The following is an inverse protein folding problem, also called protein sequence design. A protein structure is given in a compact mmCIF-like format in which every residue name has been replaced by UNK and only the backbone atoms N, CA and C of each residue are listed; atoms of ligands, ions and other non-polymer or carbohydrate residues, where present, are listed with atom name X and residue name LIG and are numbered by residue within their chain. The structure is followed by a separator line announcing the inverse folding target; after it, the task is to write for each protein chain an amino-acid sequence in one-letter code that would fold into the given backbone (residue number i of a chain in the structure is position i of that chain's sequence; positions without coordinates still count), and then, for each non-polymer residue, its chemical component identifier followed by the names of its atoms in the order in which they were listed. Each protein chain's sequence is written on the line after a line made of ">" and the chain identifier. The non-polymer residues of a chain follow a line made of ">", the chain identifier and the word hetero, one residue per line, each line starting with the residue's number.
data_IF_365597820586
#
_entry.id   IF_365597820586
#
_cell.length_a   1.000
_cell.length_b   1.000
_cell.length_c   1.000
_cell.angle_alpha   90.00
_cell.angle_beta   90.00
_cell.angle_gamma   90.00
#
_symmetry.space_group_name_H-M   'P 1'
#
loop_
_entity.id
_entity.type
_entity.pdbx_description
1 polymer ?
#
# COMPACT_ATOMS: atom_id res chain seq x y z
N UNK A 1 2.20 20.51 20.64
CA UNK A 1 2.82 19.26 19.88
C UNK A 1 2.91 18.25 20.41
N UNK A 2 4.07 18.07 21.54
CA UNK A 2 4.75 17.21 22.15
C UNK A 2 3.84 16.26 23.00
N UNK A 3 2.36 16.63 23.79
CA UNK A 3 1.76 15.87 24.34
C UNK A 3 0.50 14.70 23.18
N UNK A 4 0.44 15.55 21.93
CA UNK A 4 0.27 14.95 21.15
C UNK A 4 1.02 13.71 19.91
N UNK A 5 2.05 13.86 20.30
CA UNK A 5 3.21 13.70 20.02
C UNK A 5 3.56 12.10 20.96
N UNK A 6 3.76 12.01 22.30
CA UNK A 6 3.71 11.17 23.30
C UNK A 6 2.67 10.21 23.20
N UNK A 7 1.25 10.63 23.09
CA UNK A 7 0.31 10.09 22.92
C UNK A 7 0.16 9.00 22.19
N UNK A 8 0.19 9.74 20.61
CA UNK A 8 0.70 8.56 19.72
C UNK A 8 1.70 7.82 19.40
N UNK A 9 2.89 7.50 19.69
CA UNK A 9 3.84 7.07 20.20
C UNK A 9 3.54 6.02 20.90
N UNK A 10 3.10 6.53 22.13
CA UNK A 10 2.27 5.17 23.41
C UNK A 10 1.21 4.27 22.34
N UNK A 11 0.76 4.81 21.84
CA UNK A 11 -0.50 3.79 20.72
C UNK A 11 0.18 3.30 20.10
N UNK A 12 1.17 3.62 19.05
CA UNK A 12 1.82 2.96 18.30
C UNK A 12 2.88 2.28 18.94
N UNK A 13 3.36 2.09 20.10
CA UNK A 13 4.28 1.13 20.87
C UNK A 13 3.31 0.20 21.27
N UNK A 14 2.27 0.37 21.60
CA UNK A 14 1.15 -0.36 22.56
C UNK A 14 0.24 -1.26 20.73
N UNK A 15 0.47 -1.12 19.98
CA UNK A 15 -0.26 -1.82 18.72
C UNK A 15 1.13 -2.74 18.14
N UNK A 16 2.02 -2.87 18.55
CA UNK A 16 3.60 -3.04 18.24
C UNK A 16 3.70 -4.10 19.14
N UNK A 17 3.40 -3.95 20.13
CA UNK A 17 3.38 -4.83 21.50
C UNK A 17 2.55 -6.44 21.88
N UNK A 18 1.56 -6.29 20.86
CA UNK A 18 0.30 -7.66 20.85
C UNK A 18 1.32 -8.67 19.85
N UNK A 19 1.76 -9.37 21.07
CA UNK A 19 2.26 -10.85 20.33
C UNK A 19 2.26 -11.83 22.01
N UNK A 20 1.16 -11.92 22.35
CA UNK A 20 0.52 -12.93 23.63
C UNK A 20 0.36 -13.65 23.33
N UNK A 21 0.58 -14.87 22.96
CA UNK A 21 -0.51 -15.62 22.29
C UNK A 21 0.26 -16.38 21.31
N UNK A 22 1.46 -17.21 22.11
CA UNK A 22 1.73 -18.83 20.71
C UNK A 22 2.52 -19.27 22.62
N UNK A 23 1.59 -20.63 22.53
CA UNK A 23 1.55 -21.95 23.51
C UNK A 23 2.44 -22.86 22.85
N UNK A 24 3.23 -22.95 23.51
CA UNK A 24 4.46 -23.94 23.76
C UNK A 24 4.29 -25.41 23.66
N UNK A 25 3.60 -26.03 22.37
CA UNK A 25 3.48 -27.11 22.66
C UNK A 25 4.71 -27.85 21.74
N UNK A 26 6.01 -28.06 22.63
CA UNK A 26 7.26 -28.16 22.35
C UNK A 26 7.81 -30.10 23.36
N UNK A 27 7.60 -31.19 21.87
CA UNK A 27 8.03 -32.57 21.88
C UNK A 27 8.91 -32.65 23.09
N UNK A 28 8.51 -33.86 23.87
CA UNK A 28 8.73 -34.64 24.97
C UNK A 28 9.80 -34.98 24.55
N UNK A 29 11.33 -34.74 25.18
CA UNK A 29 12.41 -35.62 24.66
C UNK A 29 12.93 -35.61 26.22
N UNK A 30 12.93 -36.96 26.99
CA UNK A 30 13.90 -37.53 28.20
C UNK A 30 15.23 -37.13 28.34
N UNK A 31 16.11 -36.41 29.25
CA UNK A 31 17.43 -36.49 29.60
C UNK A 31 17.83 -36.07 30.79
N UNK A 32 18.38 -36.89 32.06
CA UNK A 32 18.66 -36.77 32.91
C UNK A 32 19.00 -36.09 33.74
N UNK A 33 18.87 -35.76 34.83
CA UNK A 33 19.59 -35.02 35.97
C UNK A 33 20.87 -35.44 36.20
N UNK A 34 21.97 -34.32 36.71
CA UNK A 34 22.31 -34.58 37.67
C UNK A 34 23.88 -33.94 37.97
N UNK A 35 24.06 -33.13 38.99
CA UNK A 35 24.57 -32.98 39.35
C UNK A 35 24.92 -31.37 40.31
N UNK A 36 24.25 -31.42 41.93
CA UNK A 36 25.05 -30.88 42.94
C UNK A 36 26.16 -29.63 42.40
N UNK A 37 25.93 -28.25 43.46
CA UNK A 37 26.91 -28.01 44.27
C UNK A 37 25.92 -27.18 45.84
N UNK A 38 26.54 -27.04 46.83
CA UNK A 38 25.82 -26.61 47.62
C UNK A 38 27.09 -25.61 47.76
N UNK A 39 26.58 -23.95 48.74
CA UNK A 39 26.95 -23.36 49.75
C UNK A 39 26.85 -22.37 49.97
N UNK A 40 25.78 -21.76 50.99
CA UNK A 40 26.30 -21.49 52.60
C UNK A 40 26.62 -20.01 52.45
N UNK A 41 26.14 -18.84 53.74
CA UNK A 41 26.72 -18.32 54.18
C UNK A 41 27.44 -17.05 54.00
N UNK A 42 27.02 -15.66 54.22
CA UNK A 42 26.83 -15.15 55.65
C UNK A 42 26.33 -14.01 55.93
N UNK A 43 25.24 -13.22 56.61
CA UNK A 43 25.21 -11.84 56.97
C UNK A 43 26.53 -11.18 57.71
N UNK A 44 26.57 -10.22 57.81
CA UNK A 44 27.30 -9.15 58.93
C UNK A 44 26.68 -7.79 58.60
N UNK A 45 26.07 -6.99 59.49
CA UNK A 45 26.43 -5.95 60.06
C UNK A 45 26.99 -4.67 59.88
N UNK A 46 26.34 -3.55 59.71
CA UNK A 46 26.57 -2.14 60.17
C UNK A 46 27.64 -1.20 59.92
N UNK A 47 26.82 0.00 59.78
CA UNK A 47 27.20 1.39 60.35
C UNK A 47 28.60 2.04 60.01
N UNK A 48 28.47 2.92 59.20
CA UNK A 48 29.20 4.17 60.01
C UNK A 48 29.31 5.49 59.00
N UNK A 49 28.96 6.89 59.20
CA UNK A 49 29.36 8.37 58.94
C UNK A 49 29.26 8.50 57.36
N UNK A 50 28.76 9.56 57.49
CA UNK A 50 28.50 11.04 56.50
C UNK A 50 29.94 11.52 56.27
N UNK A 51 30.34 11.61 55.13
CA UNK A 51 31.05 12.73 54.68
C UNK A 51 30.25 13.10 52.92
N UNK A 52 29.64 14.59 53.28
CA UNK A 52 28.73 15.10 51.73
C UNK A 52 30.48 15.06 50.87
N UNK A 53 29.70 14.70 49.61
CA UNK A 53 30.53 15.01 48.75
C UNK A 53 29.33 14.94 47.39
N UNK A 54 29.01 16.10 46.97
CA UNK A 54 28.55 16.27 45.40
C UNK A 54 26.87 15.59 44.59
N UNK A 55 25.88 16.36 44.99
CA UNK A 55 24.59 16.28 44.20
C UNK A 55 25.57 16.35 42.49
N UNK A 56 25.70 15.47 41.89
CA UNK A 56 25.65 15.57 40.43
C UNK A 56 25.52 14.29 39.98
N UNK A 57 24.95 13.55 40.45
CA UNK A 57 23.64 12.16 39.86
C UNK A 57 22.16 12.29 39.32
N UNK A 58 21.92 13.26 39.30
CA UNK A 58 20.64 13.38 38.74
C UNK A 58 20.32 13.97 37.32
N UNK A 59 21.55 14.35 36.58
CA UNK A 59 22.06 14.97 35.14
C UNK A 59 21.91 13.24 33.94
N UNK A 60 22.44 12.13 34.94
CA UNK A 60 22.60 11.30 33.64
C UNK A 60 20.97 10.62 32.72
N UNK A 61 20.08 10.42 33.90
CA UNK A 61 18.96 10.03 33.69
C UNK A 61 17.98 10.48 32.47
N UNK A 62 18.40 12.13 32.33
CA UNK A 62 17.33 12.59 31.25
C UNK A 62 18.24 12.38 29.67
N UNK A 63 19.48 12.09 29.44
CA UNK A 63 20.30 11.88 28.43
C UNK A 63 19.67 10.59 27.79
N UNK A 64 19.72 9.96 28.53
CA UNK A 64 19.44 8.22 28.29
C UNK A 64 17.54 8.24 27.45
N UNK A 65 16.47 9.17 28.33
CA UNK A 65 15.59 8.75 27.66
C UNK A 65 15.90 9.59 26.37
N UNK A 66 16.25 10.93 26.18
CA UNK A 66 16.21 11.71 25.00
C UNK A 66 16.78 10.83 23.97
N UNK A 67 17.64 10.09 24.22
CA UNK A 67 18.32 9.73 23.33
C UNK A 67 17.37 8.04 22.43
N UNK A 68 16.60 7.64 23.33
CA UNK A 68 15.65 6.80 23.20
C UNK A 68 14.66 7.43 22.26
N UNK A 69 14.32 8.37 22.72
CA UNK A 69 13.17 9.20 21.79
C UNK A 69 13.39 9.38 20.66
N UNK A 70 14.96 9.68 20.12
CA UNK A 70 15.56 10.00 18.95
C UNK A 70 15.44 8.62 18.17
N UNK A 71 15.93 7.96 18.54
CA UNK A 71 15.97 6.50 18.00
C UNK A 71 14.27 5.98 17.69
N UNK A 72 13.65 5.92 18.33
CA UNK A 72 11.97 5.40 18.24
C UNK A 72 11.84 6.27 17.31
N UNK A 73 12.43 7.86 17.62
CA UNK A 73 11.37 8.81 16.19
C UNK A 73 12.42 8.54 15.22
N UNK A 74 13.10 8.24 14.68
CA UNK A 74 14.37 7.32 13.86
C UNK A 74 13.77 6.60 13.33
N UNK A 75 13.78 5.72 13.88
CA UNK A 75 12.84 4.24 13.25
C UNK A 75 11.48 4.27 13.13
N UNK A 76 10.60 5.09 13.89
CA UNK A 76 8.94 5.37 12.97
C UNK A 76 8.95 5.90 11.58
N UNK A 77 9.98 7.07 11.24
CA UNK A 77 10.05 7.47 9.76
C UNK A 77 10.82 6.90 8.90
N UNK A 78 11.61 6.26 9.60
CA UNK A 78 12.78 5.67 8.47
C UNK A 78 12.98 3.98 8.16
N UNK A 79 11.79 3.61 8.85
CA UNK A 79 11.61 1.80 8.55
C UNK A 79 10.71 1.48 7.18
N UNK A 80 11.77 0.54 6.64
CA UNK A 80 10.70 -0.13 5.50
C UNK A 80 10.48 -1.32 5.83
N UNK A 81 8.96 -2.08 5.04
CA UNK A 81 8.46 -3.18 5.29
C UNK A 81 9.61 -4.04 4.42
N UNK A 82 9.88 -5.32 5.16
CA UNK A 82 11.22 -5.94 4.04
C UNK A 82 10.08 -7.39 4.31
N UNK A 83 9.14 -7.53 2.91
CA UNK A 83 8.73 -8.51 2.74
C UNK A 83 9.61 -9.29 1.89
N UNK A 84 10.50 -10.53 2.36
CA UNK A 84 11.35 -11.31 1.23
C UNK A 84 10.14 -12.22 0.21
N UNK A 85 11.14 -12.33 -0.85
CA UNK A 85 9.94 -12.95 -1.92
C UNK A 85 10.06 -14.89 -1.99
N UNK A 86 9.35 -15.05 -1.83
CA UNK A 86 9.27 -16.33 -1.96
C UNK A 86 10.26 -17.25 -3.04
N UNK A 87 10.78 -18.33 -3.23
CA UNK A 87 11.66 -18.61 -4.06
C UNK A 87 11.16 -18.81 -5.55
N UNK A 88 9.89 -19.21 -5.45
CA UNK A 88 8.80 -19.84 -6.40
C UNK A 88 8.34 -18.50 -7.10
N UNK A 89 8.42 -17.60 -6.50
CA UNK A 89 8.41 -16.13 -7.36
C UNK A 89 6.41 -15.74 -6.85
N UNK A 90 6.24 -16.75 -6.30
CA UNK A 90 4.52 -16.75 -6.48
C UNK A 90 4.18 -15.48 -5.47
N UNK A 91 5.06 -15.04 -4.70
CA UNK A 91 4.53 -13.83 -3.65
C UNK A 91 5.52 -13.51 -2.89
N UNK A 92 5.10 -12.63 -1.68
CA UNK A 92 5.72 -12.38 -0.98
C UNK A 92 5.81 -13.19 0.42
N UNK A 93 6.55 -13.52 1.85
CA UNK A 93 7.09 -14.48 2.63
C UNK A 93 5.31 -13.37 3.40
N UNK A 94 5.19 -14.93 4.36
CA UNK A 94 3.97 -14.58 5.39
C UNK A 94 4.48 -13.58 6.34
N UNK A 95 5.76 -14.11 6.47
CA UNK A 95 6.97 -13.29 8.01
C UNK A 95 7.72 -11.84 7.38
N UNK A 96 7.31 -11.01 7.09
CA UNK A 96 7.32 -9.93 6.70
C UNK A 96 8.81 -9.19 7.91
N UNK A 97 9.62 -8.56 7.87
CA UNK A 97 10.57 -7.51 8.90
C UNK A 97 10.20 -6.28 8.73
N UNK A 98 10.53 -5.42 9.63
CA UNK A 98 10.87 -3.66 9.45
C UNK A 98 12.32 -3.43 9.81
N UNK A 99 12.86 -2.95 8.69
CA UNK A 99 14.23 -2.14 8.71
C UNK A 99 14.29 -1.23 8.31
N UNK A 100 15.53 -0.48 8.75
CA UNK A 100 16.10 0.55 8.77
C UNK A 100 17.34 0.57 7.79
N UNK A 101 17.43 1.49 6.44
CA UNK A 101 18.59 1.20 5.98
C UNK A 101 19.39 2.77 5.29
N UNK A 102 20.54 2.95 6.20
CA UNK A 102 21.07 4.14 6.20
C UNK A 102 21.37 5.44 4.80
N UNK A 103 21.41 4.53 3.63
CA UNK A 103 21.44 4.61 2.25
C UNK A 103 19.87 5.23 1.77
N UNK A 104 18.88 4.13 1.96
CA UNK A 104 17.86 4.47 1.33
C UNK A 104 17.00 5.23 1.73
N UNK A 105 17.34 5.54 3.23
CA UNK A 105 16.28 6.43 4.23
C UNK A 105 16.49 8.13 3.89
N UNK A 106 17.82 8.27 3.05
CA UNK A 106 17.87 9.61 2.40
C UNK A 106 17.39 10.05 1.15
N UNK A 107 16.45 9.23 0.45
CA UNK A 107 15.55 9.17 -0.59
C UNK A 107 14.61 9.88 -0.33
N UNK A 108 14.10 11.06 -1.09
CA UNK A 108 13.40 11.81 -0.32
C UNK A 108 11.86 11.14 -1.47
N UNK A 109 10.22 11.57 -0.72
CA UNK A 109 9.72 11.07 -1.54
C UNK A 109 9.07 11.84 -2.70
N UNK A 110 8.23 11.20 -3.92
CA UNK A 110 7.85 11.71 -4.71
C UNK A 110 6.51 10.91 -4.90
N UNK A 111 4.94 11.71 -5.38
CA UNK A 111 4.26 10.62 -5.85
C UNK A 111 4.45 10.03 -7.38
N UNK A 112 5.55 10.70 -8.08
CA UNK A 112 5.95 10.56 -9.31
C UNK A 112 7.51 9.82 -9.53
N UNK A 113 7.70 9.26 -8.57
CA UNK A 113 9.05 8.82 -8.49
C UNK A 113 9.98 8.63 -9.71
N UNK A 114 11.29 8.21 -9.57
CA UNK A 114 12.06 8.18 -10.52
C UNK A 114 12.64 6.81 -10.51
N UNK A 115 12.87 6.18 -9.37
CA UNK A 115 13.53 5.01 -8.31
C UNK A 115 12.41 4.53 -7.56
N UNK A 116 12.57 3.00 -8.30
CA UNK A 116 11.36 1.59 -7.11
C UNK A 116 12.36 1.30 -6.26
N UNK A 117 12.08 1.00 -5.07
CA UNK A 117 12.73 0.49 -4.08
C UNK A 117 11.95 -0.70 -3.60
N UNK A 118 12.60 -2.05 -3.60
CA UNK A 118 12.32 -3.23 -3.64
C UNK A 118 13.00 -4.07 -2.32
N UNK A 119 12.55 -5.32 -1.12
CA UNK A 119 13.45 -5.95 -0.82
C UNK A 119 14.09 -7.06 -2.33
N UNK A 120 15.62 -6.99 -2.50
CA UNK A 120 15.88 -8.76 -3.12
C UNK A 120 15.45 -9.78 -2.64
N UNK A 121 15.40 -10.71 -3.25
CA UNK A 121 15.29 -12.24 -3.24
C UNK A 121 16.35 -12.80 -2.63
N UNK A 122 17.70 -12.27 -3.04
CA UNK A 122 18.71 -12.54 -3.33
C UNK A 122 19.21 -13.60 -1.83
N UNK A 123 19.83 -14.76 -1.74
CA UNK A 123 19.61 -15.30 -0.15
C UNK A 123 19.75 -14.69 1.12
N UNK A 124 18.75 -14.15 1.56
CA UNK A 124 19.35 -13.67 2.94
C UNK A 124 20.30 -15.03 2.89
N UNK A 125 21.41 -14.87 3.78
CA UNK A 125 22.30 -15.52 4.17
C UNK A 125 21.58 -15.49 5.43
N UNK A 126 21.77 -16.79 6.49
CA UNK A 126 20.81 -16.97 7.60
C UNK A 126 21.70 -15.80 8.55
N UNK A 127 20.49 -15.41 9.12
CA UNK A 127 20.78 -14.08 10.17
C UNK A 127 21.02 -12.89 8.94
N UNK A 128 20.86 -12.69 7.73
CA UNK A 128 21.07 -11.37 7.37
C UNK A 128 19.89 -10.63 6.47
N UNK A 129 19.11 -9.56 6.80
CA UNK A 129 17.83 -9.15 6.21
C UNK A 129 18.85 -9.19 4.60
N UNK A 130 17.40 -9.41 3.84
CA UNK A 130 17.78 -9.15 2.47
C UNK A 130 18.14 -7.78 1.80
N UNK A 131 19.17 -7.26 1.33
CA UNK A 131 19.66 -5.80 0.87
C UNK A 131 18.18 -5.71 0.12
N UNK A 132 18.04 -4.04 0.56
CA UNK A 132 17.19 -3.36 -0.29
C UNK A 132 18.13 -2.94 -1.91
N UNK A 133 17.33 -3.05 -3.16
CA UNK A 133 17.73 -2.82 -4.28
C UNK A 133 16.61 -1.34 -4.38
N UNK A 134 17.50 -0.57 -5.24
CA UNK A 134 16.63 0.65 -5.88
C UNK A 134 17.38 0.82 -7.27
N UNK A 135 16.19 0.88 -7.86
CA UNK A 135 16.16 0.61 -9.36
C UNK A 135 15.31 2.34 -10.20
N UNK A 136 16.07 2.32 -11.07
CA UNK A 136 15.58 3.56 -12.08
C UNK A 136 14.35 3.31 -12.45
N UNK A 137 13.43 3.81 -12.72
CA UNK A 137 11.93 3.51 -13.27
C UNK A 137 11.88 4.28 -14.44
N UNK A 138 12.56 5.29 -14.95
CA UNK A 138 12.28 5.96 -16.14
C UNK A 138 14.05 6.35 -16.37
N UNK A 139 14.30 7.56 -17.14
CA UNK A 139 15.96 7.86 -17.68
C UNK A 139 15.97 9.01 -16.81
N UNK A 140 17.47 9.36 -15.91
CA UNK A 140 17.68 10.30 -14.28
C UNK A 140 18.73 10.80 -15.40
N UNK A 141 18.47 11.98 -15.23
CA UNK A 141 19.59 13.35 -15.86
C UNK A 141 21.06 13.20 -14.20
N UNK A 142 22.05 13.34 -14.71
CA UNK A 142 22.97 13.54 -13.84
C UNK A 142 22.99 15.01 -13.20
N UNK A 143 22.77 14.75 -11.73
CA UNK A 143 22.59 15.71 -10.88
C UNK A 143 20.51 15.81 -10.18
N UNK A 144 19.79 15.54 -11.25
CA UNK A 144 18.58 14.87 -10.75
C UNK A 144 18.21 13.93 -9.77
N UNK A 145 17.54 14.52 -8.58
CA UNK A 145 17.54 13.94 -7.45
C UNK A 145 16.71 12.64 -7.40
N UNK A 146 17.18 11.29 -6.98
CA UNK A 146 16.37 10.50 -6.28
C UNK A 146 15.48 10.32 -5.72
N UNK A 147 13.79 9.90 -6.28
CA UNK A 147 12.82 9.91 -5.57
C UNK A 147 12.33 8.56 -5.46
N UNK A 148 11.68 8.09 -4.70
CA UNK A 148 10.59 6.91 -4.10
C UNK A 148 9.34 6.90 -3.94
N UNK A 149 8.18 6.05 -3.83
CA UNK A 149 7.08 6.63 -3.42
C UNK A 149 7.18 5.94 -1.90
N UNK A 150 6.96 6.65 -0.81
CA UNK A 150 6.70 6.38 0.49
C UNK A 150 5.12 6.05 0.71
N UNK A 151 4.25 5.83 -0.19
CA UNK A 151 3.08 5.88 -0.03
C UNK A 151 2.80 4.26 -1.24
N UNK A 152 1.63 3.46 -0.90
CA UNK A 152 1.77 2.06 -1.40
C UNK A 152 0.65 2.81 -2.51
N UNK A 153 0.04 3.24 -2.26
CA UNK A 153 -1.45 3.20 -3.33
C UNK A 153 -1.53 5.01 -4.31
N UNK A 154 -0.33 4.94 -4.74
CA UNK A 154 -0.60 5.89 -5.81
C UNK A 154 -1.72 6.56 -6.58
N UNK A 155 -2.31 5.34 -6.83
CA UNK A 155 -3.97 5.34 -7.40
C UNK A 155 -4.93 6.36 -6.64
N UNK A 156 -4.42 6.87 -5.17
CA UNK A 156 -5.04 7.52 -4.66
C UNK A 156 -5.51 8.72 -5.18
N UNK A 157 -6.45 9.74 -5.04
CA UNK A 157 -6.72 11.18 -5.00
C UNK A 157 -5.18 11.77 -4.28
N UNK A 158 -4.68 12.97 -4.50
CA UNK A 158 -3.98 13.99 -4.37
C UNK A 158 -3.80 14.37 -2.64
N UNK A 159 -5.35 14.67 -2.46
CA UNK A 159 -6.14 15.00 -1.26
C UNK A 159 -5.79 13.82 -0.36
N UNK A 160 -6.08 12.56 -0.63
CA UNK A 160 -5.92 11.55 0.31
C UNK A 160 -4.15 11.00 0.04
N UNK A 161 -3.54 11.37 -0.93
CA UNK A 161 -2.19 11.10 -0.80
C UNK A 161 -1.19 12.47 0.46
N UNK A 162 -1.14 13.47 0.59
CA UNK A 162 -1.29 14.18 1.13
C UNK A 162 -1.43 14.06 2.60
N UNK A 163 -3.05 13.67 2.52
CA UNK A 163 -2.91 13.38 4.16
C UNK A 163 -2.66 12.35 4.75
N UNK A 164 -2.34 11.30 3.88
CA UNK A 164 -1.47 9.97 4.44
C UNK A 164 0.05 10.14 4.46
N UNK A 165 0.79 11.48 4.44
CA UNK A 165 1.96 11.60 4.22
C UNK A 165 1.93 12.49 5.53
N UNK A 166 1.24 13.52 5.86
CA UNK A 166 1.15 14.31 6.84
C UNK A 166 0.68 13.68 7.83
N UNK A 167 -0.02 12.62 8.77
CA UNK A 167 -0.17 11.60 9.37
C UNK A 167 0.72 10.78 9.46
N UNK A 168 1.18 10.30 8.79
CA UNK A 168 2.77 9.41 8.81
C UNK A 168 3.93 9.77 8.64
N UNK A 169 4.45 10.90 7.88
CA UNK A 169 5.81 11.53 7.96
C UNK A 169 5.57 13.14 8.11
N UNK A 170 4.44 13.62 8.41
CA UNK A 170 4.69 14.67 8.81
C UNK A 170 5.41 15.82 8.29
N UNK A 171 4.58 15.40 6.96
CA UNK A 171 5.09 16.89 6.00
C UNK A 171 4.08 16.56 4.84
N UNK A 172 3.75 18.20 3.88
CA UNK A 172 2.77 17.96 2.94
C UNK A 172 3.43 17.65 1.46
N UNK A 173 2.88 16.89 1.04
CA UNK A 173 3.69 16.64 -0.68
C UNK A 173 3.64 17.83 -1.64
N UNK A 174 4.58 18.49 -2.11
CA UNK A 174 4.71 19.14 -3.27
C UNK A 174 5.39 18.62 -4.44
N UNK A 175 5.60 17.32 -4.65
CA UNK A 175 6.31 17.03 -5.61
C UNK A 175 5.11 17.56 -6.84
N UNK A 176 5.72 17.03 -8.41
CA UNK A 176 5.07 17.21 -9.34
C UNK A 176 3.82 16.86 -9.59
N UNK A 177 3.33 15.72 -9.66
CA UNK A 177 1.90 15.11 -9.34
C UNK A 177 1.40 15.70 -7.86
N UNK A 178 1.45 16.21 -7.21
CA UNK A 178 0.38 16.99 -5.64
C UNK A 178 0.34 18.50 -6.00
N UNK A 179 1.54 19.00 -6.71
CA UNK A 179 1.52 20.35 -6.83
C UNK A 179 1.19 20.43 -8.33
N UNK A 180 0.94 19.95 -8.68
CA UNK A 180 -0.58 20.53 -10.49
C UNK A 180 -2.20 20.60 -9.75
N UNK A 181 -2.26 21.66 -10.67
CA UNK A 181 -3.88 22.41 -10.21
C UNK A 181 -4.49 21.11 -10.49
N UNK A 182 -4.69 20.16 -11.24
CA UNK A 182 -5.23 19.12 -11.30
C UNK A 182 -4.76 17.99 -10.95
N UNK A 183 -6.03 16.88 -10.41
CA UNK A 183 -5.80 15.89 -10.03
C UNK A 183 -5.74 14.77 -11.00
N UNK A 184 -4.85 13.67 -11.45
CA UNK A 184 -4.35 13.26 -12.37
C UNK A 184 -5.17 11.52 -11.86
N UNK A 185 -5.66 11.78 -11.16
CA UNK A 185 -6.70 10.66 -10.89
C UNK A 185 -7.99 10.69 -10.34
N UNK A 186 -8.50 11.89 -10.76
CA UNK A 186 -10.06 11.83 -10.55
C UNK A 186 -10.83 12.97 -11.69
N UNK A 187 -10.39 12.13 -12.60
CA UNK A 187 -11.55 11.88 -14.10
C UNK A 187 -12.86 11.64 -14.19
N UNK A 188 -12.90 12.32 -14.97
CA UNK A 188 -14.27 12.64 -15.17
C UNK A 188 -14.69 12.48 -16.71
N UNK A 189 -15.86 11.56 -17.89
CA UNK A 189 -16.14 11.03 -18.71
C UNK A 189 -16.34 12.90 -19.17
N UNK A 190 -15.87 13.02 -20.36
CA UNK A 190 -16.45 13.90 -21.73
C UNK A 190 -17.45 13.93 -22.11
N UNK A 191 -19.03 14.52 -21.78
CA UNK A 191 -20.34 14.74 -22.81
C UNK A 191 -20.07 15.11 -23.85
N UNK A 192 -19.70 15.50 -24.72
CA UNK A 192 -19.46 16.01 -25.68
C UNK A 192 -18.20 15.33 -27.01
N UNK A 193 -17.53 14.33 -26.14
CA UNK A 193 -16.75 13.60 -27.36
C UNK A 193 -16.14 12.34 -26.31
N UNK A 194 -16.55 11.24 -27.44
CA UNK A 194 -15.70 9.89 -27.10
C UNK A 194 -14.47 9.67 -26.77
N UNK A 195 -14.42 9.66 -25.45
CA UNK A 195 -12.98 9.17 -24.72
C UNK A 195 -12.42 10.22 -24.01
N UNK A 196 -12.61 11.37 -24.70
CA UNK A 196 -12.24 12.53 -23.36
C UNK A 196 -12.39 12.95 -21.91
N UNK A 197 -12.12 13.51 -21.10
CA UNK A 197 -12.04 13.39 -19.75
C UNK A 197 -12.18 14.90 -18.95
N UNK A 198 -12.51 14.99 -18.07
CA UNK A 198 -11.98 15.97 -17.06
C UNK A 198 -11.11 16.26 -15.71
N UNK A 199 -10.36 16.67 -15.22
CA UNK A 199 -9.87 16.68 -13.98
C UNK A 199 -10.54 17.44 -13.22
N UNK A 200 -10.64 16.67 -11.96
CA UNK A 200 -10.89 17.43 -10.51
C UNK A 200 -9.71 18.81 -10.13
N UNK A 201 -9.61 19.82 -9.80
CA UNK A 201 -8.96 20.32 -9.23
C UNK A 201 -8.21 19.93 -7.92
N UNK A 202 -7.08 19.76 -8.06
CA UNK A 202 -6.50 19.35 -6.66
C UNK A 202 -6.44 20.27 -5.43
N UNK A 203 -7.15 19.83 -4.86
CA UNK A 203 -6.97 19.86 -3.40
C UNK A 203 -5.71 21.10 -2.57
N UNK A 204 -6.47 22.52 -2.88
CA UNK A 204 -4.95 23.71 -2.04
C UNK A 204 -4.35 22.75 -1.23
N UNK A 205 -3.49 22.75 -0.29
CA UNK A 205 -3.01 22.41 0.97
C UNK A 205 -4.16 23.82 1.79
N UNK A 206 -3.82 23.18 3.04
CA UNK A 206 -4.65 24.07 3.51
C UNK A 206 -3.32 25.22 4.12
N UNK A 207 -2.87 26.46 3.49
CA UNK A 207 -1.80 27.33 3.94
C UNK A 207 -2.57 28.12 4.98
N UNK A 208 -1.63 28.12 5.69
CA UNK A 208 -1.27 28.81 7.37
C UNK A 208 -2.51 30.06 7.50
N UNK A 209 -2.25 30.52 6.31
CA UNK A 209 -2.66 32.27 5.93
C UNK A 209 -4.08 32.87 5.04
N UNK A 210 -4.59 31.19 4.49
CA UNK A 210 -6.00 31.91 3.91
C UNK A 210 -6.88 32.45 4.25
N UNK A 211 -7.08 33.77 4.04
CA UNK A 211 -7.56 34.79 4.81
C UNK A 211 -9.48 34.55 4.08
N UNK A 212 -10.44 34.79 4.43
CA UNK A 212 -11.67 34.33 4.12
C UNK A 212 -12.01 34.98 2.73
N UNK A 213 -11.44 36.04 2.32
CA UNK A 213 -11.26 36.17 1.20
C UNK A 213 -10.92 35.45 -0.10
N UNK A 214 -9.37 34.65 0.19
CA UNK A 214 -9.34 34.01 -0.22
C UNK A 214 -10.12 32.58 -0.37
N UNK A 215 -10.23 32.27 0.04
CA UNK A 215 -11.88 31.03 0.07
C UNK A 215 -12.60 31.30 -0.65
N UNK A 216 -13.55 32.82 -0.59
CA UNK A 216 -14.02 32.97 -1.51
C UNK A 216 -14.06 32.86 -2.85
N UNK A 217 -13.01 33.65 -3.21
CA UNK A 217 -12.02 33.56 -4.76
C UNK A 217 -11.92 32.16 -4.90
N UNK A 218 -11.84 31.02 -4.41
CA UNK A 218 -11.40 30.06 -4.45
C UNK A 218 -12.75 29.04 -5.09
N UNK A 219 -14.17 29.71 -4.11
CA UNK A 219 -15.34 29.18 -4.53
C UNK A 219 -15.97 29.49 -5.97
N UNK A 220 -15.17 30.70 -6.79
CA UNK A 220 -15.09 31.09 -7.90
C UNK A 220 -14.56 30.24 -8.88
N UNK A 221 -13.70 29.45 -8.90
CA UNK A 221 -12.67 28.77 -9.34
C UNK A 221 -12.85 27.94 -9.93
N UNK A 222 -13.16 27.28 -11.62
CA UNK A 222 -13.51 26.34 -12.19
C UNK A 222 -13.08 25.08 -11.40
N UNK A 223 -14.51 24.36 -11.15
CA UNK A 223 -14.28 22.56 -10.43
C UNK A 223 -13.27 21.85 -11.45
N UNK A 224 -13.52 21.84 -12.30
CA UNK A 224 -13.33 20.80 -13.06
C UNK A 224 -12.23 21.18 -14.39
N UNK A 225 -11.36 20.72 -14.89
CA UNK A 225 -10.50 21.58 -15.97
C UNK A 225 -11.25 21.05 -17.42
N UNK A 226 -11.02 22.29 -18.44
CA UNK A 226 -11.54 21.95 -19.92
C UNK A 226 -11.32 20.45 -19.83
N UNK A 227 -11.92 19.89 -21.03
CA UNK A 227 -11.59 18.25 -21.35
C UNK A 227 -10.37 18.28 -22.24
N UNK A 228 -9.52 17.34 -21.85
CA UNK A 228 -8.05 16.75 -21.80
C UNK A 228 -8.17 16.50 -23.49
N UNK A 229 -9.01 16.58 -24.58
CA UNK A 229 -9.43 16.27 -25.86
C UNK A 229 -10.28 17.06 -26.38
N UNK A 230 -11.11 17.54 -26.03
CA UNK A 230 -12.17 18.33 -26.98
C UNK A 230 -11.62 20.03 -26.76
N UNK A 231 -10.88 20.24 -25.65
CA UNK A 231 -11.22 21.64 -25.01
C UNK A 231 -12.13 22.19 -23.88
N UNK A 232 -13.70 21.51 -24.53
CA UNK A 232 -15.10 21.96 -24.25
C UNK A 232 -14.68 21.57 -22.76
N UNK A 233 -15.01 23.22 -21.96
CA UNK A 233 -15.45 23.25 -19.79
C UNK A 233 -16.94 23.06 -20.01
N UNK A 234 -16.97 22.18 -19.17
CA UNK A 234 -18.46 22.18 -18.72
C UNK A 234 -19.47 23.15 -17.80
N UNK A 235 -20.66 22.81 -17.87
CA UNK A 235 -21.04 24.36 -17.61
C UNK A 235 -21.25 23.91 -15.44
N UNK A 236 -21.28 25.04 -14.85
CA UNK A 236 -21.25 25.08 -13.57
C UNK A 236 -22.23 23.84 -12.94
N UNK A 237 -23.42 23.74 -12.84
CA UNK A 237 -24.35 22.70 -13.02
C UNK A 237 -23.77 21.55 -13.24
N UNK A 238 -23.28 21.02 -14.59
CA UNK A 238 -22.80 19.68 -14.75
C UNK A 238 -21.71 19.43 -14.36
N UNK A 239 -20.63 20.25 -13.96
CA UNK A 239 -19.62 20.25 -12.83
C UNK A 239 -20.39 20.03 -11.45
N UNK A 240 -20.91 20.18 -10.63
CA UNK A 240 -21.55 20.14 -9.42
C UNK A 240 -22.40 18.96 -9.40
N UNK A 241 -23.29 18.40 -10.67
CA UNK A 241 -23.39 16.93 -10.77
C UNK A 241 -22.90 16.27 -11.04
N UNK A 242 -21.13 15.98 -11.16
CA UNK A 242 -20.42 15.02 -11.59
C UNK A 242 -19.52 14.73 -9.79
N UNK A 243 -19.51 15.89 -9.16
CA UNK A 243 -18.66 15.90 -8.10
C UNK A 243 -19.61 15.75 -7.08
N UNK A 244 -21.01 15.53 -7.34
CA UNK A 244 -22.31 14.90 -6.28
C UNK A 244 -22.05 13.86 -6.52
N UNK A 245 -21.87 12.61 -7.86
CA UNK A 245 -21.96 11.92 -8.37
C UNK A 245 -21.03 10.86 -7.36
N UNK A 246 -19.54 11.59 -7.46
CA UNK A 246 -18.47 11.19 -6.77
C UNK A 246 -18.32 11.31 -5.39
N UNK A 247 -19.21 12.66 -4.55
CA UNK A 247 -19.22 12.01 -3.30
C UNK A 247 -20.31 11.23 -3.31
N UNK A 248 -21.34 10.98 -3.78
CA UNK A 248 -22.10 9.68 -3.45
C UNK A 248 -22.06 8.05 -3.78
N UNK A 249 -21.04 7.89 -4.72
CA UNK A 249 -19.91 6.79 -4.98
C UNK A 249 -19.14 6.39 -3.86
N UNK A 250 -18.44 7.70 -3.29
CA UNK A 250 -17.46 7.78 -2.27
C UNK A 250 -18.49 7.17 -0.73
N UNK A 251 -19.83 7.64 -0.34
CA UNK A 251 -19.97 7.50 0.77
C UNK A 251 -20.92 6.09 0.63
N UNK A 252 -21.17 5.59 -0.68
CA UNK A 252 -21.70 4.42 -0.54
C UNK A 252 -20.33 3.38 -0.79
N UNK A 253 -18.98 3.51 -1.11
CA UNK A 253 -17.87 2.28 -0.85
C UNK A 253 -17.33 2.38 0.67
N UNK A 254 -17.35 4.14 1.04
CA UNK A 254 -17.76 3.81 2.87
C UNK A 254 -18.46 3.04 3.62
N UNK A 255 -19.80 2.89 2.93
CA UNK A 255 -20.79 1.94 3.48
C UNK A 255 -20.11 0.29 3.61
N UNK A 256 -20.37 0.05 2.11
CA UNK A 256 -19.63 -0.94 1.91
C UNK A 256 -18.69 -1.30 2.64
N UNK A 257 -17.28 -1.26 3.02
CA UNK A 257 -16.47 -1.37 3.80
C UNK A 257 -16.52 -1.08 5.36
N UNK A 258 -17.45 -0.08 5.69
CA UNK A 258 -17.65 -0.62 6.78
C UNK A 258 -18.30 -1.81 7.25
N UNK A 259 -19.38 -2.18 6.28
CA UNK A 259 -19.74 -3.48 6.86
C UNK A 259 -18.81 -4.58 6.72
N UNK A 260 -18.18 -4.67 5.59
CA UNK A 260 -17.12 -5.66 5.33
C UNK A 260 -16.08 -5.80 6.57
N UNK A 261 -16.05 -4.92 7.37
CA UNK A 261 -15.35 -4.48 8.60
C UNK A 261 -15.72 -5.15 10.01
N UNK A 262 -17.30 -4.53 9.54
CA UNK A 262 -18.00 -5.22 11.08
C UNK A 262 -17.98 -6.95 10.77
N UNK A 263 -18.15 -7.51 9.51
CA UNK A 263 -18.56 -8.86 9.38
C UNK A 263 -16.90 -9.81 10.27
N UNK A 264 -16.37 -9.37 9.08
CA UNK A 264 -14.49 -9.96 9.73
C UNK A 264 -14.60 -9.92 11.07
N UNK A 265 -15.02 -8.74 11.74
CA UNK A 265 -14.66 -8.93 13.65
C UNK A 265 -15.86 -10.17 13.92
N UNK A 266 -16.80 -10.23 13.74
CA UNK A 266 -17.35 -11.22 13.75
C UNK A 266 -16.99 -12.82 13.61
N UNK A 267 -16.51 -13.10 12.46
CA UNK A 267 -15.88 -14.21 12.56
C UNK A 267 -14.63 -14.40 13.23
N UNK A 268 -13.70 -13.18 13.72
CA UNK A 268 -13.03 -13.52 14.62
C UNK A 268 -13.14 -13.84 15.85
N UNK A 269 -14.24 -13.12 16.44
CA UNK A 269 -14.81 -13.53 17.57
C UNK A 269 -15.23 -15.26 17.57
N UNK A 270 -14.29 -16.36 17.98
CA UNK A 270 -15.28 -17.57 18.71
C UNK A 270 -15.50 -17.82 19.33
N UNK A 271 -16.79 -16.98 19.97
CA UNK A 271 -17.67 -17.55 20.67
C UNK A 271 -19.03 -17.74 19.89
N UNK A 272 -18.50 -18.87 20.03
CA UNK A 272 -19.23 -20.64 19.21
C UNK A 272 -21.57 -20.29 20.08
N UNK A 273 -21.39 -19.52 20.73
CA UNK A 273 -22.77 -19.50 21.64
C UNK A 273 -23.40 -18.60 21.90
N UNK A 274 -23.01 -17.47 20.69
CA UNK A 274 -24.43 -16.55 21.09
C UNK A 274 -25.28 -16.71 19.24
N UNK A 275 -26.37 -17.38 19.70
CA UNK A 275 -27.12 -16.99 18.50
C UNK A 275 -27.70 -15.29 18.46
N UNK A 276 -26.91 -14.45 17.88
CA UNK A 276 -27.74 -13.10 17.47
C UNK A 276 -28.58 -13.29 16.31
N UNK A 277 -29.85 -12.63 16.34
CA UNK A 277 -30.68 -12.84 15.44
C UNK A 277 -30.18 -12.25 14.22
N UNK A 278 -30.08 -12.94 13.08
CA UNK A 278 -29.64 -12.46 11.84
C UNK A 278 -30.60 -10.80 11.37
N UNK A 279 -30.12 -10.06 11.73
CA UNK A 279 -30.36 -9.01 11.16
C UNK A 279 -29.73 -8.93 9.47
N UNK A 280 -30.43 -9.87 8.55
CA UNK A 280 -30.40 -9.94 7.18
C UNK A 280 -30.06 -8.50 6.03
N UNK A 281 -29.22 -8.02 6.47
CA UNK A 281 -28.71 -7.06 5.62
C UNK A 281 -27.84 -8.28 4.84
N UNK A 282 -29.38 -8.68 3.30
CA UNK A 282 -28.55 -9.21 2.14
C UNK A 282 -27.28 -8.87 1.70
N UNK A 283 -26.69 -9.76 1.45
CA UNK A 283 -25.37 -9.61 1.02
C UNK A 283 -25.73 -9.17 -0.55
N UNK A 284 -26.67 -9.54 -1.55
CA UNK A 284 -27.40 -8.81 -2.61
C UNK A 284 -27.44 -7.82 -2.70
N UNK A 285 -27.69 -7.12 -1.51
CA UNK A 285 -27.91 -5.62 -1.38
C UNK A 285 -26.43 -4.53 -1.69
N UNK A 286 -25.17 -5.24 -1.49
CA UNK A 286 -24.43 -4.35 -1.19
C UNK A 286 -23.79 -5.00 -2.91
N UNK A 287 -24.21 -5.84 -3.53
CA UNK A 287 -23.96 -6.12 -5.17
C UNK A 287 -24.70 -5.26 -5.53
N UNK A 288 -26.17 -5.40 -5.59
CA UNK A 288 -26.68 -3.92 -6.30
C UNK A 288 -26.34 -2.94 -6.69
N UNK A 289 -25.90 -2.41 -5.11
CA UNK A 289 -25.17 -0.86 -4.92
C UNK A 289 -23.59 -0.72 -5.51
N UNK A 290 -23.09 -1.78 -5.96
CA UNK A 290 -21.52 -1.71 -6.47
C UNK A 290 -22.01 -1.61 -7.68
N UNK A 291 -22.93 -2.09 -8.32
CA UNK A 291 -23.02 -2.48 -9.71
C UNK A 291 -23.48 -1.26 -10.25
N UNK A 292 -24.67 -0.80 -9.46
CA UNK A 292 -25.16 0.60 -10.12
C UNK A 292 -23.68 1.79 -9.88
N UNK A 293 -22.58 1.42 -9.60
CA UNK A 293 -21.51 2.42 -9.43
C UNK A 293 -20.79 2.90 -10.56
N UNK A 294 -21.30 4.04 -11.16
CA UNK A 294 -20.58 4.06 -12.58
C UNK A 294 -19.58 5.45 -12.26
N UNK A 295 -18.09 5.15 -12.97
CA UNK A 295 -17.35 6.20 -12.62
C UNK A 295 -16.69 6.63 -14.13
N UNK A 296 -15.83 7.78 -14.22
CA UNK A 296 -14.54 7.00 -15.37
C UNK A 296 -13.66 5.95 -15.44
N UNK A 297 -13.75 5.24 -16.07
CA UNK A 297 -12.63 4.10 -15.93
C UNK A 297 -11.26 4.33 -15.42
N UNK A 298 -10.90 5.74 -15.02
CA UNK A 298 -9.39 6.19 -14.79
C UNK A 298 -9.77 6.91 -13.58
N UNK A 299 -10.40 6.80 -12.74
CA UNK A 299 -10.98 7.63 -11.24
C UNK A 299 -10.46 6.54 -10.64
N UNK A 300 -10.37 7.01 -9.19
CA UNK A 300 -9.53 6.59 -7.95
C UNK A 300 -10.38 5.51 -7.54
N UNK A 301 -11.05 5.93 -7.39
CA UNK A 301 -12.37 5.18 -6.70
C UNK A 301 -13.21 3.85 -7.82
N UNK A 302 -12.99 3.87 -9.30
CA UNK A 302 -13.06 2.89 -9.81
C UNK A 302 -12.16 1.81 -9.40
N UNK A 303 -11.10 2.25 -8.79
CA UNK A 303 -10.44 0.62 -8.36
C UNK A 303 -10.85 0.52 -7.37
N UNK A 304 -11.30 1.21 -6.36
CA UNK A 304 -11.81 0.58 -5.11
C UNK A 304 -13.42 -0.07 -5.64
N UNK A 305 -13.93 0.15 -6.49
CA UNK A 305 -15.37 -0.35 -6.86
C UNK A 305 -14.52 -1.68 -7.73
N UNK A 306 -13.53 -1.83 -8.48
CA UNK A 306 -13.26 -2.93 -9.18
C UNK A 306 -12.28 -3.82 -8.52
N UNK A 307 -11.73 -3.73 -7.04
CA UNK A 307 -10.99 -4.12 -6.30
C UNK A 307 -12.33 -4.89 -5.37
N UNK A 308 -13.52 -4.54 -4.82
CA UNK A 308 -14.57 -5.01 -4.02
C UNK A 308 -15.57 -6.02 -5.16
N UNK A 309 -15.65 -5.41 -6.54
CA UNK A 309 -16.04 -6.44 -7.49
C UNK A 309 -15.20 -7.42 -7.84
N UNK A 310 -13.70 -7.68 -7.65
CA UNK A 310 -13.18 -8.89 -7.51
C UNK A 310 -13.29 -9.54 -6.41
N UNK A 311 -13.46 -9.32 -5.25
CA UNK A 311 -13.49 -9.86 -4.18
C UNK A 311 -14.78 -10.32 -4.10
N UNK A 312 -16.19 -9.80 -4.27
CA UNK A 312 -17.22 -10.69 -4.50
C UNK A 312 -17.15 -12.02 -6.04
N UNK A 313 -16.68 -11.33 -6.76
CA UNK A 313 -16.73 -12.92 -7.95
C UNK A 313 -15.69 -13.72 -7.01
N UNK A 314 -15.10 -13.44 -6.80
CA UNK A 314 -13.93 -15.02 -6.09
C UNK A 314 -14.86 -15.47 -5.38
N UNK A 315 -15.80 -15.02 -4.60
CA UNK A 315 -16.45 -15.64 -3.13
C UNK A 315 -17.51 -16.35 -4.11
N UNK A 316 -18.39 -15.65 -4.99
CA UNK A 316 -19.10 -16.45 -5.67
C UNK A 316 -18.58 -17.16 -6.67
N UNK A 317 -17.26 -17.54 -7.33
CA UNK A 317 -16.81 -18.54 -8.29
C UNK A 317 -17.14 -17.49 -9.29
N UNK A 318 -17.56 -16.36 -9.55
CA UNK A 318 -17.65 -15.67 -10.86
C UNK A 318 -17.02 -15.28 -11.41
N UNK A 319 -16.45 -16.35 -12.68
CA UNK A 319 -15.08 -16.00 -13.61
C UNK A 319 -15.28 -14.79 -14.17
N UNK A 320 -16.19 -14.90 -14.86
CA UNK A 320 -16.85 -13.67 -15.59
C UNK A 320 -16.50 -12.09 -15.62
N UNK A 321 -17.45 -12.13 -14.12
CA UNK A 321 -17.12 -11.37 -13.35
C UNK A 321 -15.60 -10.63 -12.87
N UNK A 322 -14.90 -11.73 -12.36
CA UNK A 322 -13.87 -11.77 -12.06
C UNK A 322 -12.76 -10.87 -13.44
N UNK A 323 -12.86 -12.06 -14.09
CA UNK A 323 -12.31 -11.37 -15.60
C UNK A 323 -12.28 -9.84 -15.36
N UNK A 324 -13.75 -8.98 -15.62
CA UNK A 324 -14.10 -8.02 -16.07
C UNK A 324 -13.55 -6.53 -15.08
N UNK A 325 -13.42 -7.49 -13.47
CA UNK A 325 -12.89 -6.62 -12.50
C UNK A 325 -11.49 -6.43 -12.61
N UNK A 326 -10.86 -7.58 -13.01
CA UNK A 326 -9.63 -7.74 -13.19
C UNK A 326 -9.36 -6.84 -14.12
N UNK A 327 -10.15 -6.87 -15.42
CA UNK A 327 -9.39 -5.93 -16.72
C UNK A 327 -9.29 -4.41 -16.72
N UNK A 328 -10.78 -4.40 -15.77
CA UNK A 328 -10.63 -3.00 -15.05
C UNK A 328 -9.24 -1.98 -13.94
N UNK A 329 -9.41 -3.13 -13.10
CA UNK A 329 -8.36 -3.31 -12.31
C UNK A 329 -6.51 -2.75 -12.77
N UNK A 330 -6.33 -3.76 -14.40
CA UNK A 330 -4.99 -3.66 -14.54
C UNK A 330 -5.22 -1.88 -15.77
N UNK A 331 -6.25 -1.84 -16.03
CA UNK A 331 -6.48 -0.45 -17.01
C UNK A 331 -6.36 0.58 -16.42
N UNK A 332 -7.19 0.92 -15.33
CA UNK A 332 -6.76 2.06 -14.49
C UNK A 332 -5.44 2.18 -13.47
N UNK A 333 -4.41 0.82 -13.40
CA UNK A 333 -3.39 0.97 -12.55
C UNK A 333 -2.39 1.47 -13.25
N UNK A 334 -2.41 1.18 -14.74
CA UNK A 334 -1.38 1.57 -16.00
C UNK A 334 -1.63 3.06 -16.17
N UNK A 335 -2.58 3.62 -16.33
CA UNK A 335 -3.26 5.01 -16.67
C UNK A 335 -3.04 5.67 -15.65
N UNK A 336 -2.46 5.32 -13.95
CA UNK A 336 -2.04 6.50 -12.96
C UNK A 336 -0.79 5.91 -12.29
N UNK A 337 -0.22 4.51 -12.37
CA UNK A 337 0.92 4.02 -11.92
C UNK A 337 1.65 3.17 -13.19
N UNK A 338 2.34 3.56 -13.92
CA UNK A 338 2.49 2.61 -15.11
C UNK A 338 3.70 1.71 -14.42
N UNK A 339 4.48 1.50 -13.43
CA UNK A 339 5.88 1.14 -12.81
C UNK A 339 5.70 0.63 -11.59
N UNK A 340 4.99 -0.57 -10.97
CA UNK A 340 5.24 -0.45 -9.50
C UNK A 340 4.31 -2.23 -9.64
N UNK A 341 5.01 -2.53 -9.14
CA UNK A 341 4.57 -4.42 -8.45
C UNK A 341 3.27 -4.86 -8.66
N UNK A 342 2.40 -3.41 -7.69
CA UNK A 342 1.05 -3.78 -7.78
C UNK A 342 0.43 -3.87 -8.93
N UNK A 343 0.74 -3.39 -9.94
CA UNK A 343 0.39 -3.07 -11.39
C UNK A 343 0.72 -4.26 -12.11
N UNK A 344 2.32 -5.17 -11.68
CA UNK A 344 2.25 -6.14 -12.44
C UNK A 344 1.29 -7.28 -12.15
N UNK A 345 1.28 -7.89 -10.47
CA UNK A 345 0.54 -8.20 -9.84
C UNK A 345 -0.92 -8.51 -10.44
N UNK A 346 -1.16 -7.39 -10.70
CA UNK A 346 -2.68 -7.14 -11.65
C UNK A 346 -3.02 -7.94 -12.56
N UNK A 347 -1.84 -7.63 -13.79
CA UNK A 347 -1.65 -8.39 -15.28
C UNK A 347 -1.46 -9.37 -14.68
N UNK A 348 -0.65 -10.15 -14.29
CA UNK A 348 -0.71 -11.66 -13.14
C UNK A 348 -1.75 -12.32 -13.33
N UNK A 349 -2.88 -11.65 -12.44
CA UNK A 349 -4.19 -12.53 -11.73
C UNK A 349 -5.36 -11.85 -12.89
N UNK A 350 -4.85 -11.03 -13.82
CA UNK A 350 -5.88 -10.95 -14.95
C UNK A 350 -5.54 -12.09 -15.83
N UNK A 351 -3.84 -12.54 -16.34
CA UNK A 351 -3.77 -13.53 -17.16
C UNK A 351 -4.08 -14.61 -16.42
N UNK A 352 -3.55 -14.72 -15.39
CA UNK A 352 -4.39 -16.71 -14.39
C UNK A 352 -5.76 -16.82 -14.90
N UNK A 353 -6.57 -16.07 -14.85
CA UNK A 353 -8.13 -16.24 -15.09
C UNK A 353 -8.24 -16.11 -16.03
N UNK A 354 -8.22 -15.43 -17.24
CA UNK A 354 -8.44 -15.48 -17.89
C UNK A 354 -7.82 -17.01 -19.44
N UNK A 355 -6.58 -17.42 -18.43
CA UNK A 355 -5.78 -18.90 -19.07
C UNK A 355 -7.26 -19.82 -18.71
N UNK A 356 -7.35 -19.81 -17.48
CA UNK A 356 -8.78 -20.73 -16.71
C UNK A 356 -9.81 -20.76 -17.64
N UNK A 357 -10.12 -19.18 -18.03
CA UNK A 357 -11.42 -19.45 -18.86
C UNK A 357 -11.03 -19.68 -20.34
N UNK A 358 -10.14 -20.26 -20.61
CA UNK A 358 -9.72 -20.62 -21.91
C UNK A 358 -9.84 -19.44 -22.91
N UNK A 359 -9.39 -18.15 -22.54
CA UNK A 359 -8.73 -17.10 -23.70
C UNK A 359 -7.60 -16.74 -23.58
N UNK A 360 -6.96 -17.77 -24.13
CA UNK A 360 -5.83 -17.93 -24.27
C UNK A 360 -4.71 -16.69 -24.57
N UNK A 361 -5.33 -16.16 -26.09
CA UNK A 361 -4.72 -14.87 -26.57
C UNK A 361 -4.55 -13.83 -25.93
N UNK A 362 -5.56 -12.89 -25.05
CA UNK A 362 -5.60 -12.59 -23.94
C UNK A 362 -4.92 -12.71 -22.79
N UNK A 363 -4.98 -13.61 -22.25
CA UNK A 363 -4.24 -14.42 -20.89
C UNK A 363 -2.32 -13.93 -21.58
N UNK A 364 -2.29 -14.23 -22.44
CA UNK A 364 -0.59 -14.51 -23.02
C UNK A 364 0.26 -13.06 -23.24
N UNK A 365 -1.39 -12.00 -23.74
CA UNK A 365 -1.04 -10.58 -23.78
C UNK A 365 -0.67 -9.88 -22.27
N UNK A 366 -1.41 -10.39 -21.12
CA UNK A 366 -1.37 -9.89 -19.89
C UNK A 366 0.06 -10.28 -19.13
N UNK A 367 -0.13 -11.87 -19.35
CA UNK A 367 1.15 -12.25 -18.75
C UNK A 367 2.51 -11.72 -19.62
N UNK A 368 2.82 -11.40 -20.78
CA UNK A 368 3.42 -10.42 -21.79
C UNK A 368 3.53 -8.97 -20.84
N UNK A 369 2.37 -8.38 -20.77
CA UNK A 369 2.43 -7.41 -19.94
C UNK A 369 3.72 -7.44 -18.35
N UNK A 370 2.85 -8.24 -17.68
CA UNK A 370 3.41 -8.73 -16.24
C UNK A 370 5.00 -8.69 -16.43
N UNK A 371 5.50 -9.83 -17.36
CA UNK A 371 6.78 -9.87 -17.48
C UNK A 371 7.67 -8.56 -18.01
N UNK A 372 7.14 -7.73 -19.32
CA UNK A 372 7.64 -6.16 -19.08
C UNK A 372 7.49 -5.84 -18.07
N UNK A 373 6.74 -5.56 -16.98
CA UNK A 373 6.74 -4.82 -15.94
C UNK A 373 7.96 -5.30 -14.97
N UNK A 374 7.74 -6.50 -14.87
CA UNK A 374 8.68 -7.40 -13.99
C UNK A 374 10.11 -7.24 -14.13
N UNK A 375 10.63 -7.21 -15.43
CA UNK A 375 11.83 -6.59 -16.26
C UNK A 375 12.35 -5.58 -16.05
N UNK A 376 11.53 -4.37 -15.62
CA UNK A 376 12.22 -2.96 -15.52
C UNK A 376 11.91 -2.74 -13.94
N UNK A 377 11.14 -3.72 -12.59
CA UNK A 377 11.43 -3.31 -11.72
C UNK A 377 12.22 -4.33 -11.21
N UNK A 378 12.81 -5.12 -11.67
CA UNK A 378 13.65 -6.89 -11.02
C UNK A 378 14.53 -6.58 -12.26
N UNK A 379 15.67 -7.70 -11.62
CA UNK A 379 16.67 -8.11 -12.64
C UNK A 379 15.78 -9.67 -12.87
N UNK A 380 16.22 -9.73 -14.09
CA UNK A 380 15.94 -11.00 -14.98
C UNK A 380 15.86 -12.68 -14.29
N UNK A 381 17.27 -12.58 -13.59
CA UNK A 381 17.61 -13.68 -12.80
C UNK A 381 16.47 -13.69 -11.24
N UNK A 382 15.49 -12.84 -10.91
CA UNK A 382 14.99 -12.41 -10.15
C UNK A 382 13.23 -13.86 -9.82
N UNK A 383 12.73 -13.97 -8.69
CA UNK A 383 12.00 -15.17 -9.10
C UNK A 383 10.96 -14.29 -9.45
N UNK A 384 10.57 -13.04 -9.22
CA UNK A 384 9.02 -12.69 -10.12
C UNK A 384 9.13 -12.39 -11.27
N UNK A 385 10.17 -11.61 -12.02
CA UNK A 385 10.51 -11.84 -13.52
C UNK A 385 10.28 -13.51 -14.40
N UNK A 386 10.98 -14.52 -13.16
CA UNK A 386 10.90 -16.01 -13.60
C UNK A 386 9.71 -16.32 -13.98
N UNK A 387 9.06 -16.45 -12.54
CA UNK A 387 7.40 -16.60 -12.41
C UNK A 387 6.62 -15.66 -13.63
N UNK A 388 7.05 -15.00 -13.70
CA UNK A 388 5.76 -13.95 -15.07
C UNK A 388 6.35 -14.96 -16.10
N UNK A 389 7.85 -15.12 -16.89
CA UNK A 389 7.69 -15.88 -17.87
C UNK A 389 7.42 -17.16 -18.06
N UNK A 390 7.74 -17.77 -16.77
CA UNK A 390 7.20 -19.25 -16.67
C UNK A 390 5.73 -19.42 -17.15
N UNK A 391 4.81 -18.31 -16.21
CA UNK A 391 3.22 -18.22 -16.71
C UNK A 391 3.06 -17.76 -18.16
N UNK A 392 4.27 -16.94 -18.76
CA UNK A 392 3.83 -16.82 -20.23
C UNK A 392 4.04 -18.18 -21.26
N UNK A 393 5.06 -18.47 -21.10
CA UNK A 393 5.50 -19.80 -21.67
C UNK A 393 4.48 -21.13 -21.19
N UNK A 394 3.98 -21.04 -20.31
CA UNK A 394 2.71 -22.17 -20.02
C UNK A 394 1.55 -21.72 -21.14
N UNK A 395 1.21 -20.24 -20.85
CA UNK A 395 0.01 -19.89 -22.01
C UNK A 395 0.24 -20.25 -23.62
N UNK A 396 1.55 -19.96 -23.70
CA UNK A 396 1.96 -19.77 -25.58
C UNK A 396 2.00 -21.22 -25.81
N UNK A 397 2.11 -22.57 -25.04
CA UNK A 397 2.52 -24.09 -24.90
C UNK A 397 1.33 -24.16 -25.66
N UNK A 398 0.14 -23.94 -24.36
CA UNK A 398 -1.17 -24.41 -24.47
C UNK A 398 -2.16 -23.81 -26.03
N UNK A 399 -1.70 -22.66 -26.30
CA UNK A 399 -1.77 -22.10 -27.64
C UNK A 399 -1.21 -22.48 -29.03
N UNK A 400 -0.29 -24.20 -28.90
CA UNK A 400 0.60 -24.74 -29.83
C UNK A 400 1.76 -23.84 -30.54
N UNK A 401 1.78 -22.85 -29.79
CA UNK A 401 2.89 -21.81 -30.14
C UNK A 401 4.37 -21.98 -29.39
N UNK A 402 4.65 -23.34 -29.70
CA UNK A 402 6.09 -24.17 -29.26
C UNK A 402 7.15 -23.30 -29.80
N UNK A 403 7.23 -22.90 -30.86
CA UNK A 403 8.53 -22.31 -31.39
C UNK A 403 9.17 -20.93 -31.59
N UNK A 404 7.84 -19.61 -30.89
CA UNK A 404 8.40 -18.63 -30.09
C UNK A 404 8.86 -18.69 -28.96
N UNK A 405 8.76 -19.79 -27.87
CA UNK A 405 9.39 -20.03 -26.74
C UNK A 405 10.89 -20.05 -26.61
N UNK A 406 11.67 -20.45 -27.42
CA UNK A 406 12.97 -20.39 -27.69
C UNK A 406 13.34 -18.80 -28.03
N UNK A 407 12.67 -17.96 -28.65
CA UNK A 407 13.30 -16.64 -29.02
C UNK A 407 12.91 -15.81 -27.58
N UNK A 408 11.75 -16.03 -26.35
CA UNK A 408 11.19 -15.38 -25.15
C UNK A 408 12.44 -15.34 -24.50
N UNK A 409 13.21 -16.68 -24.24
CA UNK A 409 14.07 -16.91 -23.46
C UNK A 409 15.36 -16.24 -23.43
#
# INVERSE_FOLDING_TARGET
>A
MQSRFTRRLAKTLRCCGGLSGLDANTTNSKNNNNSNNNNTTTNNNKNTTTSSNNDSSSNNNNSNEEEFLRCVTALHFNQFSSNPVRPDGSGPLTQGCRAVYRTLCRANHSCAPNCFARTSSVSAVQDVPPPRVIRAVKPILAGEELTISYHLQLEDSSSARRKYLLSTKEFLCECSRCGSSWDDTRRFACCRCFGGYHLAAAATPPTTTTTAAAAAAASQKQMLSPCMQCGCALSSPECRRQLRIEAEVQQKLAYINSVLEWRASLDASDDEGSGCNDSDEDPEDLRSILASLRLHPHHHLTLKIAELQRQFATHDNDTAALVHALRLLAACHVAIVPWDLVSASRFESLGEVLEGAGLLQEAAAAHRKCLRMMCVLQDPGEPYPRHAADSLIRVLSRQGVSDMVAADR
#
